data_IF_166656265157
#
_entry.id   IF_166656265157
#
_cell.length_a   1.000
_cell.length_b   1.000
_cell.length_c   1.000
_cell.angle_alpha   90.00
_cell.angle_beta   90.00
_cell.angle_gamma   90.00
#
_symmetry.space_group_name_H-M   'P 1'
#
loop_
_entity.id
_entity.type
_entity.pdbx_description
1 polymer ?
#
# COMPACT_ATOMS: atom_id res chain seq x y z
N UNK A 1 -13.95 -38.30 95.44
CA UNK A 1 -14.91 -37.34 95.71
C UNK A 1 -15.21 -36.65 94.60
N UNK A 2 -16.32 -37.36 93.97
CA UNK A 2 -17.41 -36.66 93.83
C UNK A 2 -17.53 -34.94 93.48
N UNK A 3 -18.19 -34.88 92.02
CA UNK A 3 -19.47 -34.14 91.77
C UNK A 3 -19.73 -34.04 90.50
N UNK A 4 -20.44 -34.69 90.09
CA UNK A 4 -22.29 -34.89 89.98
C UNK A 4 -22.25 -33.35 88.66
N UNK A 5 -22.50 -33.94 87.28
CA UNK A 5 -24.21 -33.90 86.73
C UNK A 5 -24.67 -32.54 86.82
N UNK A 6 -24.85 -31.98 85.47
CA UNK A 6 -25.99 -31.18 85.28
C UNK A 6 -26.08 -31.79 83.24
N UNK A 7 -26.62 -32.48 83.03
CA UNK A 7 -27.56 -32.73 81.63
C UNK A 7 -29.01 -31.74 82.38
N UNK A 8 -28.47 -30.40 81.15
CA UNK A 8 -30.02 -30.03 80.14
C UNK A 8 -30.12 -30.27 79.06
N UNK A 9 -31.30 -31.10 78.12
CA UNK A 9 -31.65 -31.08 77.07
C UNK A 9 -32.54 -29.63 76.18
N UNK A 10 -32.21 -30.20 75.05
CA UNK A 10 -33.13 -29.08 74.00
C UNK A 10 -33.36 -27.92 74.13
N UNK A 11 -33.12 -27.31 72.94
CA UNK A 11 -33.97 -26.73 72.01
C UNK A 11 -33.36 -26.74 70.66
N UNK A 12 -33.48 -27.16 69.22
CA UNK A 12 -33.41 -26.80 68.16
C UNK A 12 -34.10 -25.30 67.69
N UNK A 13 -33.14 -24.99 67.25
CA UNK A 13 -33.67 -23.46 66.25
C UNK A 13 -33.21 -23.17 65.24
N UNK A 14 -33.83 -23.97 63.88
CA UNK A 14 -32.91 -23.81 62.91
C UNK A 14 -33.52 -22.32 62.19
N UNK A 15 -32.29 -21.39 62.29
CA UNK A 15 -32.11 -20.22 61.17
C UNK A 15 -31.68 -20.53 60.55
N UNK A 16 -32.48 -20.56 59.14
CA UNK A 16 -31.84 -20.57 58.00
C UNK A 16 -31.36 -19.07 57.77
N UNK A 17 -29.94 -18.79 57.65
CA UNK A 17 -28.98 -17.48 57.08
C UNK A 17 -28.47 -17.65 56.23
N UNK A 18 -29.09 -16.88 54.97
CA UNK A 18 -28.81 -16.92 53.91
C UNK A 18 -27.09 -16.07 54.08
N UNK A 19 -26.15 -16.90 53.12
CA UNK A 19 -24.83 -16.34 53.21
C UNK A 19 -24.88 -15.70 52.22
N UNK A 20 -25.48 -14.46 52.56
CA UNK A 20 -25.19 -13.52 51.26
C UNK A 20 -23.22 -13.51 51.04
N UNK A 21 -22.71 -14.81 49.94
CA UNK A 21 -21.61 -14.44 49.41
C UNK A 21 -21.91 -13.53 48.06
N UNK A 22 -21.49 -11.57 48.86
CA UNK A 22 -21.08 -11.04 48.08
C UNK A 22 -19.56 -11.61 46.73
N UNK A 23 -19.94 -12.10 46.22
CA UNK A 23 -18.90 -11.87 44.87
C UNK A 23 -18.46 -10.92 44.38
N UNK A 24 -17.94 -10.13 44.62
CA UNK A 24 -16.99 -8.62 43.85
C UNK A 24 -17.07 -9.21 42.23
N UNK A 25 -18.06 -8.71 41.89
CA UNK A 25 -17.97 -8.61 40.20
C UNK A 25 -16.62 -7.53 40.59
N UNK A 26 -15.49 -8.11 39.75
CA UNK A 26 -14.35 -7.13 39.17
C UNK A 26 -14.95 -6.86 38.14
N UNK A 27 -15.84 -5.46 37.82
CA UNK A 27 -15.50 -5.33 36.48
C UNK A 27 -14.70 -4.41 36.16
N UNK A 28 -14.13 -5.00 35.17
CA UNK A 28 -13.19 -4.36 34.22
C UNK A 28 -13.60 -3.56 33.92
N UNK A 29 -13.08 -2.45 33.86
CA UNK A 29 -13.60 -0.98 33.41
C UNK A 29 -13.04 -1.22 32.01
N UNK A 30 -13.80 -1.74 31.20
CA UNK A 30 -13.64 -1.52 29.65
C UNK A 30 -13.58 -0.41 29.32
N UNK A 31 -12.68 -0.21 28.07
CA UNK A 31 -12.52 1.50 27.67
C UNK A 31 -13.22 1.34 26.53
N UNK A 32 -13.58 0.02 26.14
CA UNK A 32 -14.50 0.15 24.71
C UNK A 32 -16.16 -0.44 25.49
N UNK A 33 -16.75 0.31 24.34
CA UNK A 33 -18.20 0.10 24.33
C UNK A 33 -18.62 -1.47 23.76
N UNK A 34 -20.13 -2.30 24.34
CA UNK A 34 -20.46 -3.27 23.60
C UNK A 34 -20.79 -3.03 22.15
N UNK A 35 -21.10 -1.76 21.79
CA UNK A 35 -21.31 -1.21 20.39
C UNK A 35 -19.72 -2.12 19.55
N UNK A 36 -18.65 -1.38 20.08
CA UNK A 36 -17.81 -1.89 19.26
C UNK A 36 -17.39 -3.27 19.53
N UNK A 37 -17.52 -4.05 20.24
CA UNK A 37 -17.25 -5.72 20.19
C UNK A 37 -18.08 -5.77 19.17
N UNK A 38 -19.72 -5.74 19.14
CA UNK A 38 -20.49 -6.18 18.24
C UNK A 38 -20.12 -5.62 16.25
N UNK A 39 -19.72 -4.87 16.66
CA UNK A 39 -18.79 -4.31 15.22
C UNK A 39 -17.27 -4.95 15.16
N UNK A 40 -16.54 -5.28 16.01
CA UNK A 40 -15.68 -6.36 16.18
C UNK A 40 -15.94 -7.86 15.20
N UNK A 41 -17.27 -8.36 15.90
CA UNK A 41 -17.74 -9.54 15.60
C UNK A 41 -18.77 -9.45 13.75
N UNK A 42 -18.64 -8.53 13.42
CA UNK A 42 -19.11 -8.08 11.96
C UNK A 42 -17.76 -8.18 11.33
N UNK A 43 -16.50 -7.67 11.81
CA UNK A 43 -15.72 -8.28 11.12
C UNK A 43 -14.64 -9.55 11.29
N UNK A 44 -15.34 -10.30 11.46
CA UNK A 44 -14.85 -11.80 12.23
C UNK A 44 -14.19 -11.96 13.35
N UNK A 45 -14.04 -10.66 14.18
CA UNK A 45 -13.33 -10.68 15.01
C UNK A 45 -12.01 -10.40 15.08
N UNK A 46 -11.69 -10.19 13.46
CA UNK A 46 -10.24 -10.12 13.14
C UNK A 46 -9.15 -9.10 14.12
N UNK A 47 -9.40 -8.31 14.87
CA UNK A 47 -9.19 -7.49 16.06
C UNK A 47 -9.85 -7.58 17.70
N UNK A 48 -9.55 -7.06 18.75
CA UNK A 48 -10.40 -7.46 19.77
C UNK A 48 -10.43 -5.82 19.84
N UNK A 49 -11.20 -4.77 20.43
CA UNK A 49 -11.44 -3.52 21.01
C UNK A 49 -10.67 -2.69 22.08
N UNK A 50 -9.85 -3.88 23.18
CA UNK A 50 -9.42 -3.62 23.39
C UNK A 50 -8.20 -3.23 23.45
N UNK A 51 -7.68 -4.40 22.65
CA UNK A 51 -6.17 -4.41 21.85
C UNK A 51 -5.99 -3.37 21.16
N UNK A 52 -7.02 -2.97 20.32
CA UNK A 52 -6.63 -1.37 19.84
C UNK A 52 -6.95 -0.37 20.24
N UNK A 53 -7.17 0.06 21.11
CA UNK A 53 -7.24 0.62 22.15
C UNK A 53 -5.79 1.00 22.89
N UNK A 54 -5.40 -0.32 23.55
CA UNK A 54 -4.24 -0.09 23.86
C UNK A 54 -3.32 0.11 22.87
N UNK A 55 -3.08 -0.50 22.09
CA UNK A 55 -2.05 -0.16 20.56
C UNK A 55 -2.29 1.37 20.41
N UNK A 56 -3.29 2.19 20.17
CA UNK A 56 -3.79 3.35 20.17
C UNK A 56 -3.15 4.28 21.53
N UNK A 57 -3.27 3.80 22.42
CA UNK A 57 -2.17 4.35 23.17
C UNK A 57 -0.60 3.91 23.80
N UNK A 58 -0.13 2.98 23.67
CA UNK A 58 1.50 2.97 23.24
C UNK A 58 2.08 3.85 22.20
N UNK A 59 0.63 3.94 21.06
CA UNK A 59 1.64 5.31 19.80
C UNK A 59 1.93 6.60 20.37
N UNK A 60 0.25 6.80 21.36
CA UNK A 60 0.37 7.94 22.11
C UNK A 60 1.47 8.26 23.01
N UNK A 61 1.81 7.44 23.74
CA UNK A 61 2.76 7.57 24.73
C UNK A 61 4.46 7.95 23.94
N UNK A 62 4.59 6.77 22.91
CA UNK A 62 5.84 7.10 22.22
C UNK A 62 5.63 8.41 21.55
N UNK A 63 4.89 9.06 21.21
CA UNK A 63 4.68 10.74 20.67
C UNK A 63 4.62 10.98 21.80
N UNK A 64 4.29 11.23 22.87
CA UNK A 64 4.70 11.98 23.93
C UNK A 64 5.83 12.23 24.72
N UNK A 65 6.60 10.39 24.37
CA UNK A 65 8.00 10.71 25.19
C UNK A 65 8.93 10.91 23.80
N UNK A 66 8.71 11.40 22.67
CA UNK A 66 9.04 12.21 21.78
C UNK A 66 10.17 11.12 21.47
N UNK A 67 9.52 9.53 21.38
CA UNK A 67 10.80 8.15 21.18
C UNK A 67 10.70 7.87 19.77
N UNK A 68 10.89 8.58 18.92
CA UNK A 68 10.86 8.41 17.37
C UNK A 68 11.41 6.82 16.77
N UNK A 69 12.63 6.56 17.46
CA UNK A 69 12.91 5.08 17.19
C UNK A 69 11.96 4.38 17.43
N UNK A 70 11.41 3.83 19.04
CA UNK A 70 10.50 2.63 19.38
C UNK A 70 9.21 3.22 18.69
N UNK A 71 8.58 4.38 18.11
CA UNK A 71 7.55 4.39 17.22
C UNK A 71 7.79 3.83 15.52
N UNK A 72 8.86 4.11 15.24
CA UNK A 72 9.22 3.25 14.05
C UNK A 72 9.49 2.08 14.24
N UNK A 73 9.51 1.47 15.48
CA UNK A 73 9.69 -0.36 15.87
C UNK A 73 8.47 -0.41 15.74
N UNK A 74 7.23 0.13 15.78
CA UNK A 74 5.84 -0.33 15.57
C UNK A 74 5.57 -0.39 14.17
N UNK A 75 6.41 0.22 13.01
CA UNK A 75 6.08 0.14 11.71
C UNK A 75 6.63 -1.49 11.14
N UNK A 76 5.34 -2.19 10.58
CA UNK A 76 5.84 -2.97 9.85
C UNK A 76 6.41 -2.84 8.40
N UNK A 77 8.04 -3.72 8.20
CA UNK A 77 8.58 -3.20 7.03
C UNK A 77 8.47 -1.20 6.96
N UNK A 78 8.18 -1.18 5.95
CA UNK A 78 8.22 0.66 5.83
C UNK A 78 6.78 0.86 5.71
N UNK A 79 6.44 2.46 5.67
CA UNK A 79 5.80 3.12 5.90
C UNK A 79 4.69 2.92 4.27
N UNK A 80 3.66 2.55 4.40
CA UNK A 80 2.52 3.09 3.24
C UNK A 80 2.80 4.50 2.54
N UNK A 81 2.22 4.84 3.34
CA UNK A 81 2.79 6.83 3.23
C UNK A 81 3.24 7.51 4.73
N UNK A 82 4.40 8.26 4.56
CA UNK A 82 5.03 8.49 5.17
C UNK A 82 6.83 8.25 4.99
N UNK A 83 7.27 9.28 6.48
CA UNK A 83 8.88 8.97 6.09
C UNK A 83 9.85 7.36 6.16
N UNK A 84 10.38 7.13 5.49
CA UNK A 84 11.43 6.00 5.22
C UNK A 84 11.99 5.99 6.62
N UNK A 85 12.31 4.75 7.19
CA UNK A 85 12.83 4.18 8.29
C UNK A 85 14.48 4.66 8.33
N UNK A 86 14.99 4.50 7.27
CA UNK A 86 16.51 4.93 6.74
C UNK A 86 16.44 6.52 6.67
N UNK A 87 15.49 7.31 6.65
CA UNK A 87 15.56 8.74 7.08
C UNK A 87 15.54 9.79 8.28
N UNK A 88 14.81 8.46 8.99
CA UNK A 88 14.57 8.87 10.63
C UNK A 88 15.59 8.90 11.83
N UNK A 89 17.03 7.35 11.09
CA UNK A 89 17.60 7.34 11.73
C UNK A 89 18.30 8.10 12.53
N UNK A 90 18.88 9.35 12.37
CA UNK A 90 19.73 10.47 12.77
C UNK A 90 19.01 11.55 13.20
N UNK A 91 17.74 11.43 12.89
CA UNK A 91 16.69 12.75 13.07
C UNK A 91 15.90 12.64 14.53
N UNK A 92 15.99 13.72 14.88
CA UNK A 92 14.82 13.97 16.37
C UNK A 92 13.86 14.16 15.86
N UNK A 93 12.63 13.94 17.21
CA UNK A 93 11.02 13.78 16.87
C UNK A 93 10.99 15.35 16.34
N UNK A 94 11.20 16.09 16.60
CA UNK A 94 11.14 17.78 16.26
C UNK A 94 11.61 17.94 14.74
N UNK A 95 12.48 17.12 14.04
CA UNK A 95 13.14 17.13 12.94
C UNK A 95 11.73 16.82 11.79
N UNK A 96 11.45 15.98 12.42
CA UNK A 96 10.10 15.15 11.49
C UNK A 96 8.47 15.32 11.81
N UNK A 97 8.35 15.81 12.92
CA UNK A 97 6.90 16.45 13.34
C UNK A 97 7.17 17.88 13.75
N UNK A 98 5.48 18.52 13.82
CA UNK A 98 5.40 19.54 14.41
C UNK A 98 4.94 19.46 16.06
N UNK A 99 5.12 20.60 17.03
CA UNK A 99 3.92 20.57 17.94
C UNK A 99 2.96 20.52 17.93
N UNK A 100 2.10 21.14 16.66
CA UNK A 100 0.80 20.85 16.51
C UNK A 100 0.64 19.26 16.17
N UNK A 101 1.49 19.00 15.32
CA UNK A 101 0.91 17.69 14.65
C UNK A 101 1.04 16.20 16.43
N UNK A 102 2.30 16.76 17.20
CA UNK A 102 1.94 15.82 18.06
C UNK A 102 0.75 16.20 19.02
N UNK A 103 0.76 17.69 19.26
CA UNK A 103 -0.74 18.03 20.29
C UNK A 103 -1.79 17.47 19.49
N UNK A 104 -1.73 17.38 18.54
CA UNK A 104 -3.18 16.74 18.01
C UNK A 104 -3.17 15.33 17.92
N UNK A 105 -1.95 14.53 18.16
CA UNK A 105 -2.02 12.90 18.18
C UNK A 105 -2.07 12.88 19.72
N UNK A 106 -1.99 13.55 20.58
CA UNK A 106 -2.18 13.44 22.24
C UNK A 106 -3.45 13.86 22.58
N UNK A 107 -3.87 14.94 22.31
CA UNK A 107 -5.09 15.42 22.19
C UNK A 107 -6.41 13.96 21.64
N UNK A 108 -5.95 13.48 20.66
CA UNK A 108 -6.99 12.69 20.33
C UNK A 108 -7.37 11.01 21.41
N UNK A 109 -8.44 11.06 20.68
CA UNK A 109 -9.46 9.45 21.17
C UNK A 109 -8.77 8.63 20.99
N UNK A 110 -8.67 7.69 21.71
CA UNK A 110 -7.61 6.14 20.92
C UNK A 110 -9.32 5.52 20.44
N UNK A 111 -9.10 4.95 19.14
CA UNK A 111 -10.09 4.20 18.88
C UNK A 111 -9.84 3.03 19.36
N UNK A 112 -11.91 2.32 19.55
CA UNK A 112 -12.02 1.07 20.10
C UNK A 112 -12.34 0.10 18.54
N UNK A 113 -12.63 1.16 17.76
CA UNK A 113 -12.97 0.35 16.44
C UNK A 113 -12.43 0.91 15.42
N UNK A 114 -12.29 0.28 13.98
CA UNK A 114 -12.10 1.05 12.55
C UNK A 114 -12.70 1.78 11.57
N UNK A 115 -12.19 2.75 10.99
CA UNK A 115 -12.63 3.47 9.91
C UNK A 115 -12.74 2.83 8.69
N UNK A 116 -13.77 1.36 8.79
CA UNK A 116 -14.35 0.92 7.51
C UNK A 116 -13.38 -0.37 7.82
N UNK A 117 -12.76 -0.79 6.38
CA UNK A 117 -11.71 -1.63 5.81
C UNK A 117 -10.19 -0.77 6.24
N UNK A 118 -10.65 0.44 6.09
CA UNK A 118 -9.24 1.22 6.07
C UNK A 118 -8.34 1.38 7.02
N UNK A 119 -8.72 0.83 8.21
CA UNK A 119 -8.09 0.59 9.77
C UNK A 119 -8.50 1.38 10.58
N UNK A 120 -7.37 1.81 12.27
CA UNK A 120 -7.74 2.84 12.98
C UNK A 120 -6.99 3.58 13.08
N UNK A 121 -7.20 4.81 13.20
CA UNK A 121 -6.48 6.49 12.70
C UNK A 121 -6.78 7.06 14.26
N UNK A 122 -5.57 7.76 14.29
CA UNK A 122 -5.12 8.70 15.01
C UNK A 122 -5.01 9.96 14.51
N UNK A 123 -5.37 11.16 15.49
CA UNK A 123 -5.41 12.47 15.09
C UNK A 123 -6.22 13.09 13.76
N UNK A 124 -7.28 12.57 13.32
CA UNK A 124 -8.04 12.71 12.12
C UNK A 124 -7.30 12.47 10.83
N UNK A 125 -6.67 11.31 11.17
CA UNK A 125 -5.70 9.91 10.41
C UNK A 125 -4.05 11.05 9.90
N UNK A 126 -3.60 11.30 10.85
CA UNK A 126 -2.06 11.86 11.15
C UNK A 126 -1.23 10.38 11.02
N UNK A 127 -1.91 9.21 12.27
CA UNK A 127 -1.38 8.31 12.15
C UNK A 127 -2.44 7.15 11.84
N UNK A 128 -2.41 5.94 10.81
CA UNK A 128 -3.14 4.86 10.75
C UNK A 128 -2.03 3.63 11.24
N UNK A 129 -2.99 2.52 11.69
CA UNK A 129 -2.60 1.65 12.07
C UNK A 129 -3.66 0.34 12.12
N UNK A 130 -3.03 -1.03 12.11
CA UNK A 130 -4.01 -1.92 11.94
C UNK A 130 -3.56 -3.49 12.87
N UNK A 131 -4.49 -4.04 12.45
CA UNK A 131 -3.43 -5.74 13.11
C UNK A 131 -3.06 -6.60 11.40
N UNK A 132 -2.32 -6.70 11.64
CA UNK A 132 -1.75 -7.97 10.70
C UNK A 132 -2.61 -9.05 10.20
N UNK A 133 -4.08 -9.81 10.03
CA UNK A 133 -4.51 -10.46 10.00
C UNK A 133 -3.85 -12.15 10.17
N UNK A 134 -2.84 -12.28 9.89
CA UNK A 134 -2.14 -13.60 9.49
C UNK A 134 -1.22 -13.67 10.91
N UNK A 135 -0.33 -12.56 10.53
CA UNK A 135 1.19 -12.54 12.21
C UNK A 135 -0.13 -12.19 12.95
N UNK A 136 -1.12 -11.57 13.36
CA UNK A 136 -1.88 -11.12 14.78
C UNK A 136 -1.22 -10.04 15.38
N UNK A 137 -0.01 -9.66 14.69
CA UNK A 137 0.31 -8.38 15.32
C UNK A 137 -0.32 -6.48 14.63
N UNK A 138 -0.26 -5.25 15.78
CA UNK A 138 -0.51 -4.64 15.55
C UNK A 138 0.88 -3.79 14.86
N UNK A 139 0.71 -3.26 13.64
CA UNK A 139 1.69 -2.04 13.09
C UNK A 139 0.73 -0.73 12.72
N UNK A 140 1.93 0.20 12.70
CA UNK A 140 1.85 1.21 12.27
C UNK A 140 1.25 1.17 10.54
N UNK A 141 0.69 1.63 9.50
CA UNK A 141 0.46 1.65 8.18
C UNK A 141 0.87 2.77 7.69
N UNK A 142 0.32 4.25 8.09
CA UNK A 142 1.19 5.58 7.33
C UNK A 142 1.05 6.46 8.72
N UNK A 143 2.25 7.35 8.87
CA UNK A 143 2.31 8.73 9.10
C UNK A 143 2.28 9.54 8.49
N UNK A 144 1.06 10.66 8.16
CA UNK A 144 0.73 11.91 7.43
C UNK A 144 1.01 12.88 8.35
N UNK A 145 1.59 13.86 7.36
CA UNK A 145 2.02 15.07 8.41
C UNK A 145 3.50 15.23 8.65
N UNK A 146 3.88 14.21 8.39
CA UNK A 146 5.86 14.11 8.66
C UNK A 146 6.58 15.39 7.48
N UNK A 147 7.47 15.68 7.92
CA UNK A 147 8.48 16.75 7.03
C UNK A 147 8.17 15.61 6.11
N UNK A 148 8.72 16.09 4.58
CA UNK A 148 9.24 15.25 3.43
C UNK A 148 10.31 14.70 3.67
N UNK A 149 10.89 13.89 3.13
CA UNK A 149 12.19 13.71 2.79
C UNK A 149 12.33 14.02 1.22
N UNK A 150 13.32 15.33 1.19
CA UNK A 150 13.48 16.04 -0.05
C UNK A 150 15.08 15.14 -0.26
N UNK A 151 14.78 14.09 -1.37
CA UNK A 151 16.34 12.96 -1.95
C UNK A 151 16.41 13.71 -3.36
N UNK A 152 15.95 13.98 -4.35
CA UNK A 152 15.24 14.04 -5.71
C UNK A 152 14.98 15.65 -6.22
N UNK A 153 14.63 16.50 -5.39
CA UNK A 153 14.31 18.05 -5.61
C UNK A 153 15.71 18.82 -7.10
N UNK A 154 17.05 18.67 -7.08
CA UNK A 154 17.86 19.36 -7.52
C UNK A 154 18.03 18.54 -8.86
N UNK A 155 18.29 17.48 -9.31
CA UNK A 155 19.18 17.15 -10.62
C UNK A 155 17.52 16.31 -10.86
N UNK A 156 16.15 16.29 -11.08
CA UNK A 156 15.62 15.29 -11.92
C UNK A 156 15.03 15.79 -13.18
N UNK A 157 15.11 15.41 -14.44
CA UNK A 157 14.22 15.81 -15.30
C UNK A 157 12.67 16.02 -15.61
N UNK A 158 12.45 17.15 -15.69
CA UNK A 158 10.91 17.13 -16.26
C UNK A 158 10.19 16.80 -17.28
N UNK A 159 9.54 15.38 -17.00
CA UNK A 159 9.15 14.30 -17.58
C UNK A 159 10.54 13.72 -18.50
N UNK A 160 9.82 12.38 -19.58
CA UNK A 160 10.69 11.68 -20.40
C UNK A 160 10.32 12.02 -21.39
N UNK A 161 11.57 12.82 -21.94
CA UNK A 161 11.40 13.17 -23.66
C UNK A 161 11.93 12.04 -24.73
N UNK A 162 11.28 11.51 -25.46
CA UNK A 162 12.19 10.74 -26.73
C UNK A 162 11.65 11.56 -27.90
N UNK A 163 12.57 11.98 -28.85
CA UNK A 163 13.02 12.27 -30.07
C UNK A 163 12.03 13.80 -29.91
N UNK A 164 12.53 14.61 -28.52
CA UNK A 164 12.10 16.12 -28.35
C UNK A 164 10.39 16.02 -27.61
N UNK A 165 9.76 15.06 -28.14
CA UNK A 165 7.98 14.58 -27.53
C UNK A 165 8.17 14.28 -26.34
N UNK A 166 7.61 14.91 -25.30
CA UNK A 166 7.34 14.47 -23.97
C UNK A 166 6.63 12.50 -24.15
N UNK A 167 7.07 11.65 -23.33
CA UNK A 167 5.86 10.52 -23.14
C UNK A 167 4.89 11.10 -22.05
N UNK A 168 3.47 10.35 -22.91
CA UNK A 168 2.35 10.84 -21.72
C UNK A 168 2.29 9.70 -20.78
N UNK A 169 1.47 10.14 -19.52
CA UNK A 169 1.92 9.29 -18.61
C UNK A 169 0.81 7.78 -18.78
N UNK A 170 0.05 7.90 -20.13
CA UNK A 170 -0.50 6.40 -20.00
C UNK A 170 0.28 5.20 -20.39
N UNK A 171 1.65 5.82 -20.67
CA UNK A 171 2.68 4.89 -21.30
C UNK A 171 3.09 4.14 -20.57
N UNK A 172 3.33 4.16 -18.93
CA UNK A 172 4.06 4.06 -18.00
C UNK A 172 3.12 2.69 -17.32
N UNK A 173 2.39 1.49 -17.58
CA UNK A 173 1.82 0.72 -17.67
C UNK A 173 2.13 0.39 -16.12
N UNK A 174 1.40 0.37 -15.33
CA UNK A 174 1.30 -0.38 -13.65
C UNK A 174 0.23 -1.26 -13.85
N UNK A 175 0.61 -2.00 -12.65
CA UNK A 175 -1.15 -2.73 -12.04
C UNK A 175 -2.14 -2.33 -11.89
N UNK A 176 -3.45 -2.69 -12.68
CA UNK A 176 -4.50 -1.59 -11.77
C UNK A 176 -4.65 -2.57 -10.90
N UNK A 177 -5.79 -1.77 -10.27
CA UNK A 177 -6.21 -2.03 -8.97
C UNK A 177 -7.19 -3.13 -8.99
N UNK A 178 -7.82 -3.67 -10.33
CA UNK A 178 -8.48 -4.98 -10.12
C UNK A 178 -7.22 -5.86 -10.22
N UNK A 179 -6.20 -5.70 -10.64
CA UNK A 179 -4.93 -6.62 -11.08
C UNK A 179 -5.02 -7.27 -12.51
N UNK A 180 -6.01 -7.27 -13.06
CA UNK A 180 -6.92 -7.77 -14.23
C UNK A 180 -5.83 -7.79 -15.43
N UNK A 181 -4.78 -6.86 -15.35
CA UNK A 181 -3.83 -6.29 -16.88
C UNK A 181 -2.76 -7.35 -16.50
N UNK A 182 -2.02 -7.64 -15.62
CA UNK A 182 -1.21 -8.69 -15.24
C UNK A 182 -2.07 -10.21 -14.86
N UNK A 183 -3.06 -10.38 -14.48
CA UNK A 183 -3.66 -11.41 -14.35
C UNK A 183 -3.81 -12.25 -15.88
N UNK A 184 -3.87 -11.47 -17.11
CA UNK A 184 -4.34 -12.04 -18.34
C UNK A 184 -2.60 -12.58 -18.66
N UNK A 185 -1.89 -11.32 -18.42
CA UNK A 185 -0.11 -12.45 -19.06
C UNK A 185 0.15 -13.37 -18.44
N UNK A 186 -0.76 -13.71 -16.69
CA UNK A 186 -0.18 -14.68 -16.38
C UNK A 186 -0.84 -15.74 -16.94
N UNK A 187 -2.20 -15.40 -17.54
CA UNK A 187 -2.82 -16.79 -17.83
C UNK A 187 -2.72 -17.12 -19.02
N UNK A 188 -2.21 -16.02 -20.30
CA UNK A 188 -2.01 -16.13 -21.42
C UNK A 188 -0.49 -17.02 -21.89
N UNK A 189 0.38 -16.51 -20.69
CA UNK A 189 1.36 -17.34 -21.21
C UNK A 189 1.98 -18.74 -19.79
N UNK A 190 0.93 -18.78 -19.24
CA UNK A 190 1.19 -19.84 -18.52
C UNK A 190 2.06 -19.59 -17.29
N UNK A 191 2.22 -18.27 -16.64
CA UNK A 191 3.01 -17.62 -15.80
C UNK A 191 2.81 -18.63 -14.56
N UNK A 192 4.01 -19.69 -13.52
CA UNK A 192 3.67 -19.77 -12.34
C UNK A 192 3.24 -19.33 -11.34
N UNK A 193 1.60 -19.13 -10.76
CA UNK A 193 1.28 -18.44 -9.77
C UNK A 193 1.14 -19.35 -8.21
N UNK A 194 2.88 -19.08 -7.99
CA UNK A 194 3.21 -19.39 -6.56
C UNK A 194 2.71 -19.10 -5.12
N UNK A 195 2.36 -18.30 -5.07
CA UNK A 195 1.39 -17.31 -3.97
C UNK A 195 0.52 -17.33 -3.98
N UNK A 196 -0.33 -18.05 -3.14
CA UNK A 196 -1.31 -18.31 -2.61
C UNK A 196 -2.48 -17.59 -1.80
N UNK A 197 -3.21 -17.16 -1.56
CA UNK A 197 -3.76 -17.20 -0.21
C UNK A 197 -5.43 -17.33 0.00
N UNK A 198 -5.53 -18.07 1.12
CA UNK A 198 -7.43 -18.50 1.18
C UNK A 198 -7.98 -17.14 2.10
N UNK A 199 -9.15 -16.61 1.13
CA UNK A 199 -10.05 -15.54 1.51
C UNK A 199 -11.00 -16.93 2.66
N UNK A 200 -11.37 -16.49 3.26
CA UNK A 200 -12.97 -16.84 3.84
C UNK A 200 -14.06 -15.95 3.62
N UNK A 201 -14.88 -16.24 2.91
CA UNK A 201 -15.72 -14.85 2.49
C UNK A 201 -17.06 -15.99 2.89
N UNK A 202 -17.80 -15.69 4.07
CA UNK A 202 -18.79 -16.41 4.79
C UNK A 202 -18.31 -17.61 4.90
N UNK A 203 -19.17 -18.58 4.51
CA UNK A 203 -19.30 -20.03 4.64
C UNK A 203 -17.74 -20.75 3.61
N UNK A 204 -17.49 -19.59 2.53
CA UNK A 204 -16.84 -20.11 1.24
C UNK A 204 -15.69 -20.00 1.84
N UNK A 205 -14.75 -20.72 1.56
CA UNK A 205 -13.24 -20.76 1.01
C UNK A 205 -12.68 -20.72 -0.26
N UNK A 206 -12.16 -19.51 -0.14
CA UNK A 206 -11.54 -18.86 -1.46
C UNK A 206 -10.04 -18.84 -1.67
N UNK A 207 -9.40 -19.62 -2.61
CA UNK A 207 -8.30 -19.74 -2.78
C UNK A 207 -7.36 -18.52 -4.25
N UNK A 208 -6.81 -17.40 -3.61
CA UNK A 208 -6.33 -16.34 -4.38
C UNK A 208 -4.65 -16.68 -4.69
N UNK A 209 -4.31 -16.86 -6.23
CA UNK A 209 -3.14 -17.12 -5.91
C UNK A 209 -2.72 -16.35 -7.45
N UNK A 210 -1.27 -15.61 -7.18
CA UNK A 210 -0.88 -14.90 -8.12
C UNK A 210 0.85 -15.36 -8.76
N UNK A 211 1.37 -14.56 -9.51
CA UNK A 211 2.68 -14.69 -9.50
C UNK A 211 3.94 -13.54 -9.30
N UNK A 212 3.47 -13.21 -7.48
CA UNK A 212 3.81 -12.28 -7.31
C UNK A 212 5.42 -11.73 -7.69
N UNK A 213 6.47 -12.81 -8.27
CA UNK A 213 7.61 -12.63 -8.62
C UNK A 213 7.46 -11.83 -10.17
N UNK A 214 6.62 -12.24 -10.90
CA UNK A 214 6.50 -11.68 -12.33
C UNK A 214 6.11 -9.95 -12.18
N UNK A 215 4.97 -9.98 -11.03
CA UNK A 215 4.54 -9.00 -11.12
C UNK A 215 5.35 -7.77 -10.39
N UNK A 216 6.37 -8.42 -9.73
CA UNK A 216 7.53 -7.21 -9.37
C UNK A 216 8.55 -7.63 -9.95
N UNK A 217 8.71 -8.31 -10.94
CA UNK A 217 10.37 -8.55 -11.66
C UNK A 217 9.92 -8.52 -12.93
N UNK A 218 8.58 -7.62 -13.37
CA UNK A 218 8.10 -8.09 -14.94
C UNK A 218 8.80 -7.87 -16.14
N UNK A 219 10.40 -6.87 -15.74
CA UNK A 219 11.32 -7.15 -17.03
C UNK A 219 12.26 -8.98 -16.77
N UNK A 220 12.28 -9.37 -15.93
CA UNK A 220 12.99 -10.86 -16.24
C UNK A 220 11.56 -11.49 -17.23
N UNK A 221 10.78 -11.31 -17.17
CA UNK A 221 9.73 -12.40 -17.90
C UNK A 221 10.07 -12.17 -19.50
N UNK A 222 9.90 -10.63 -19.66
CA UNK A 222 9.99 -10.26 -21.02
C UNK A 222 11.22 -10.25 -21.69
N UNK A 223 10.57 -11.06 -22.67
CA UNK A 223 11.65 -11.72 -23.81
C UNK A 223 11.99 -13.09 -23.53
N UNK A 224 11.36 -13.77 -22.64
CA UNK A 224 11.53 -14.70 -21.92
C UNK A 224 10.05 -15.68 -21.82
N UNK A 225 9.24 -16.34 -20.91
CA UNK A 225 8.35 -16.23 -20.71
C UNK A 225 7.28 -15.43 -21.53
N UNK A 226 7.21 -14.02 -21.59
CA UNK A 226 6.86 -13.14 -22.33
C UNK A 226 7.37 -13.27 -24.04
N UNK A 227 7.46 -13.26 -24.69
CA UNK A 227 8.33 -13.31 -25.98
C UNK A 227 7.80 -12.51 -27.17
N UNK A 228 6.15 -12.35 -27.28
CA UNK A 228 5.95 -11.14 -27.72
C UNK A 228 5.47 -10.06 -27.28
N UNK A 229 5.73 -8.59 -27.51
CA UNK A 229 5.53 -7.64 -27.10
C UNK A 229 4.04 -6.79 -28.03
N UNK A 230 3.50 -7.14 -28.84
CA UNK A 230 2.99 -6.67 -29.84
C UNK A 230 1.46 -6.67 -28.31
N UNK A 231 1.51 -7.14 -27.74
CA UNK A 231 -0.05 -7.11 -26.84
C UNK A 231 -0.44 -8.44 -26.99
N UNK A 232 -1.32 -8.65 -25.94
CA UNK A 232 -2.68 -9.89 -26.09
C UNK A 232 -4.06 -9.16 -26.02
N UNK A 233 -4.68 -10.05 -26.64
CA UNK A 233 -6.74 -9.98 -26.69
C UNK A 233 -6.97 -10.18 -25.25
N UNK A 234 -7.25 -9.68 -24.21
CA UNK A 234 -7.89 -10.22 -23.03
C UNK A 234 -9.00 -10.70 -23.21
N UNK A 235 -9.19 -11.41 -21.97
CA UNK A 235 -11.03 -12.60 -22.05
C UNK A 235 -12.22 -11.72 -22.18
N UNK A 236 -11.62 -10.26 -21.48
CA UNK A 236 -13.26 -9.64 -21.54
C UNK A 236 -13.50 -8.34 -22.48
N UNK A 237 -13.02 -8.15 -23.24
CA UNK A 237 -12.79 -8.10 -24.22
C UNK A 237 -11.93 -8.50 -25.50
N UNK A 238 -12.43 -8.34 -26.58
CA UNK A 238 -12.16 -8.99 -28.05
C UNK A 238 -11.83 -7.97 -29.22
N UNK A 239 -12.17 -6.82 -29.15
CA UNK A 239 -11.95 -5.69 -29.41
C UNK A 239 -10.40 -4.47 -29.20
N UNK A 240 -10.24 -4.77 -28.42
CA UNK A 240 -9.17 -3.91 -27.79
C UNK A 240 -7.60 -4.92 -27.29
N UNK A 241 -6.81 -4.74 -27.33
CA UNK A 241 -5.37 -5.24 -26.96
C UNK A 241 -4.94 -4.76 -26.09
N UNK A 242 -3.96 -5.66 -24.87
CA UNK A 242 -3.44 -4.84 -23.87
C UNK A 242 -1.77 -5.02 -23.78
N UNK A 243 -1.25 -4.60 -23.38
CA UNK A 243 0.09 -4.68 -23.48
C UNK A 243 0.86 -4.23 -22.06
N UNK A 244 2.38 -4.67 -21.45
CA UNK A 244 2.53 -4.46 -20.27
C UNK A 244 4.17 -3.35 -21.15
N UNK A 245 4.71 -3.53 -22.72
CA UNK A 245 5.39 -2.85 -23.30
C UNK A 245 5.33 -2.09 -24.04
N UNK A 246 4.46 -0.63 -24.11
CA UNK A 246 4.06 0.08 -25.15
C UNK A 246 4.79 0.74 -26.34
N UNK A 247 4.66 0.45 -27.28
CA UNK A 247 5.96 1.05 -28.26
C UNK A 247 5.47 2.50 -28.17
N UNK A 248 7.03 2.86 -28.19
CA UNK A 248 6.46 4.63 -27.82
C UNK A 248 6.18 5.63 -28.90
N UNK A 249 6.15 5.16 -30.41
CA UNK A 249 5.27 5.68 -31.25
C UNK A 249 3.88 5.70 -30.95
N UNK A 250 3.27 4.48 -30.55
CA UNK A 250 1.68 4.17 -30.15
C UNK A 250 1.46 5.12 -28.77
N UNK A 251 2.41 5.46 -27.66
CA UNK A 251 2.71 6.45 -26.89
C UNK A 251 2.53 7.72 -27.34
N UNK A 252 3.32 8.18 -28.11
CA UNK A 252 2.95 9.87 -28.45
C UNK A 252 1.91 10.51 -29.38
N UNK A 253 1.39 9.07 -30.49
CA UNK A 253 0.11 9.27 -30.93
C UNK A 253 -1.43 8.90 -30.11
N UNK A 254 -0.92 9.02 -28.99
CA UNK A 254 -2.56 8.87 -27.89
C UNK A 254 -3.19 7.33 -28.05
N UNK A 255 -2.49 6.50 -28.69
CA UNK A 255 -3.20 5.04 -28.81
C UNK A 255 -3.32 4.11 -27.47
N UNK A 256 -2.22 4.10 -26.37
CA UNK A 256 -1.72 3.44 -25.37
C UNK A 256 -3.00 4.48 -24.28
N UNK A 257 -3.53 3.69 -23.78
CA UNK A 257 -4.11 4.23 -22.66
C UNK A 257 -3.87 3.03 -21.10
N UNK A 258 -3.59 3.02 -20.11
CA UNK A 258 -3.08 2.55 -18.75
C UNK A 258 -2.91 1.32 -19.61
N UNK A 259 -1.88 0.78 -20.47
CA UNK A 259 -1.96 -0.34 -21.18
C UNK A 259 -2.51 -0.98 -22.01
N UNK A 260 -4.05 -0.23 -22.36
CA UNK A 260 -4.82 -0.57 -23.76
C UNK A 260 -4.68 0.01 -24.86
N UNK A 261 -4.46 -0.65 -25.91
CA UNK A 261 -4.17 -0.02 -27.29
C UNK A 261 -5.18 -0.05 -27.99
N UNK A 262 -5.25 1.00 -28.33
CA UNK A 262 -6.57 1.61 -28.86
C UNK A 262 -6.94 2.49 -29.55
N UNK A 263 -7.75 3.26 -30.72
CA UNK A 263 -7.58 4.32 -31.47
C UNK A 263 -6.77 5.21 -31.11
N UNK A 264 -6.59 6.19 -31.53
CA UNK A 264 -5.64 7.36 -31.04
C UNK A 264 -6.34 8.60 -30.60
N UNK A 265 -5.91 8.59 -29.65
CA UNK A 265 -7.05 9.62 -28.54
C UNK A 265 -6.13 11.19 -28.27
N UNK A 266 -6.75 12.60 -29.07
CA UNK A 266 -5.56 13.17 -28.52
C UNK A 266 -5.18 13.36 -27.18
N UNK A 267 -4.32 13.55 -26.67
CA UNK A 267 -3.77 13.48 -25.33
C UNK A 267 -3.08 15.13 -25.18
N UNK A 268 -3.33 16.02 -24.30
CA UNK A 268 -2.97 17.17 -23.99
C UNK A 268 -2.40 17.03 -22.66
N UNK A 269 -0.80 17.21 -23.04
CA UNK A 269 0.17 17.03 -21.79
C UNK A 269 0.33 19.02 -20.77
N UNK A 270 0.47 18.59 -19.55
CA UNK A 270 0.58 19.98 -18.43
C UNK A 270 1.98 19.39 -17.44
N UNK A 271 2.70 20.08 -17.76
CA UNK A 271 3.93 20.02 -16.83
C UNK A 271 3.64 20.82 -15.44
N UNK A 272 3.78 20.56 -14.47
CA UNK A 272 3.30 21.51 -12.85
C UNK A 272 4.83 21.64 -12.74
N UNK A 273 5.85 22.61 -12.81
CA UNK A 273 7.47 23.01 -12.79
C UNK A 273 7.64 23.09 -11.46
N UNK A 274 7.01 22.93 -10.30
CA UNK A 274 6.81 22.83 -8.63
C UNK A 274 7.03 21.51 -8.53
N UNK A 275 6.09 20.61 -8.96
CA UNK A 275 5.97 19.18 -8.54
C UNK A 275 7.46 18.22 -9.03
N UNK A 276 7.72 18.77 -10.81
CA UNK A 276 8.04 17.89 -11.57
C UNK A 276 7.45 16.91 -12.18
N UNK A 277 5.70 17.14 -12.16
CA UNK A 277 5.04 15.84 -12.28
C UNK A 277 4.47 16.49 -14.33
N UNK A 278 3.93 15.51 -14.56
CA UNK A 278 3.39 15.55 -16.29
C UNK A 278 2.43 15.04 -15.82
N UNK A 279 0.98 16.01 -16.21
CA UNK A 279 -0.53 15.65 -16.12
C UNK A 279 -1.11 15.21 -17.21
N UNK A 280 -2.23 14.63 -17.92
CA UNK A 280 -3.18 14.48 -18.49
C UNK A 280 -4.32 14.10 -18.08
N UNK A 281 -5.58 14.38 -18.90
CA UNK A 281 -6.77 13.57 -18.75
C UNK A 281 -7.31 13.41 -20.22
N UNK A 282 -8.15 12.47 -19.83
CA UNK A 282 -8.96 11.41 -20.94
C UNK A 282 -10.03 11.37 -20.38
N UNK A 283 -11.42 11.52 -21.96
CA UNK A 283 -12.41 11.64 -20.95
C UNK A 283 -13.27 10.48 -21.67
N UNK A 284 -13.57 9.65 -21.48
CA UNK A 284 -14.73 8.79 -22.03
C UNK A 284 -16.36 9.40 -22.68
N UNK A 285 -16.26 10.74 -21.30
CA UNK A 285 -18.18 11.16 -21.94
C UNK A 285 -17.64 12.64 -20.78
N UNK A 286 -18.68 13.30 -21.29
CA UNK A 286 -18.60 14.99 -20.44
C UNK A 286 -18.19 14.84 -19.00
N UNK A 287 -18.75 13.92 -18.41
CA UNK A 287 -18.79 13.61 -17.09
C UNK A 287 -17.88 12.64 -16.37
N UNK A 288 -17.49 11.91 -17.22
CA UNK A 288 -16.55 10.78 -16.76
C UNK A 288 -14.59 10.93 -17.51
N UNK A 289 -14.50 11.21 -16.52
CA UNK A 289 -12.53 11.86 -16.99
C UNK A 289 -11.99 11.12 -15.98
N UNK A 290 -10.45 10.19 -16.83
CA UNK A 290 -9.57 9.98 -15.93
C UNK A 290 -8.63 10.94 -15.52
N UNK A 291 -7.42 11.34 -14.89
CA UNK A 291 -6.54 12.37 -14.52
C UNK A 291 -5.30 11.24 -14.18
N UNK A 292 -3.98 11.72 -15.12
CA UNK A 292 -3.02 10.81 -15.16
C UNK A 292 -1.62 11.37 -14.65
N UNK A 293 -1.28 10.99 -14.20
CA UNK A 293 0.10 12.02 -13.79
C UNK A 293 1.50 10.69 -13.93
N UNK A 294 2.63 11.65 -14.16
CA UNK A 294 3.86 11.03 -13.67
C UNK A 294 4.79 11.74 -13.59
N UNK A 295 5.69 11.29 -12.40
CA UNK A 295 7.06 11.94 -12.01
C UNK A 295 8.12 10.76 -11.93
N UNK A 296 9.41 11.69 -12.66
CA UNK A 296 10.26 10.82 -12.21
C UNK A 296 11.47 11.58 -11.19
N UNK A 297 11.41 10.55 -10.09
CA UNK A 297 12.22 9.84 -8.88
C UNK A 297 13.55 10.50 -9.61
N UNK A 298 13.98 9.53 -9.94
CA UNK A 298 15.70 9.28 -10.22
C UNK A 298 16.13 8.45 -11.45
N UNK A 299 16.82 8.33 -11.89
CA UNK A 299 17.58 7.73 -13.25
C UNK A 299 18.31 6.45 -12.12
N UNK A 300 18.33 5.65 -12.96
CA UNK A 300 18.45 4.20 -13.24
C UNK A 300 19.97 4.29 -14.16
N UNK A 301 21.11 3.69 -14.25
CA UNK A 301 22.02 3.18 -14.57
C UNK A 301 21.83 2.51 -15.62
N UNK A 302 22.48 2.40 -17.19
CA UNK A 302 21.48 1.88 -18.06
C UNK A 302 22.31 0.59 -17.55
N UNK A 303 23.20 0.02 -17.50
CA UNK A 303 23.83 -1.26 -16.96
C UNK A 303 22.91 -2.13 -16.27
N UNK A 304 22.69 -0.95 -15.13
CA UNK A 304 20.93 -1.90 -14.39
C UNK A 304 19.93 -1.97 -14.98
N UNK A 305 19.35 -1.06 -15.48
CA UNK A 305 18.59 -1.38 -16.65
C UNK A 305 18.25 -2.73 -17.39
N UNK A 306 19.31 -2.79 -18.06
CA UNK A 306 19.68 -3.83 -18.62
C UNK A 306 19.50 -5.49 -18.03
N UNK A 307 20.10 -5.57 -16.83
CA UNK A 307 19.89 -6.83 -15.73
C UNK A 307 18.71 -6.50 -15.22
N UNK A 308 17.79 -5.98 -15.42
CA UNK A 308 16.46 -6.08 -14.67
C UNK A 308 15.63 -6.62 -16.15
N UNK A 309 16.06 -6.75 -17.47
CA UNK A 309 15.45 -6.95 -18.44
C UNK A 309 16.49 -8.17 -19.40
N UNK A 310 16.87 -8.93 -19.22
CA UNK A 310 18.42 -9.42 -19.38
C UNK A 310 17.82 -10.94 -20.96
N UNK A 311 16.77 -10.66 -20.91
CA UNK A 311 16.02 -11.39 -21.75
C UNK A 311 15.60 -11.18 -23.25
N UNK A 312 15.55 -10.19 -22.99
CA UNK A 312 14.68 -8.86 -23.73
C UNK A 312 16.09 -8.57 -24.71
N UNK A 313 15.64 -9.03 -26.43
CA UNK A 313 16.41 -8.82 -26.78
C UNK A 313 16.21 -6.96 -27.72
N UNK A 314 17.30 -6.64 -27.25
CA UNK A 314 17.62 -4.94 -27.07
C UNK A 314 18.53 -3.99 -26.65
N UNK A 315 18.82 -2.70 -26.74
CA UNK A 315 19.42 -2.01 -26.00
C UNK A 315 18.69 -1.23 -24.85
N UNK A 316 18.76 -1.10 -23.47
CA UNK A 316 17.92 0.09 -22.74
C UNK A 316 19.07 1.05 -23.42
N UNK A 317 17.90 2.38 -23.47
CA UNK A 317 18.86 3.45 -23.83
C UNK A 317 18.53 4.69 -22.47
N UNK A 318 17.96 4.09 -21.87
CA UNK A 318 17.67 5.22 -20.10
C UNK A 318 16.21 4.43 -19.42
N UNK A 319 16.47 4.97 -18.26
CA UNK A 319 16.04 4.06 -17.21
C UNK A 319 15.51 4.99 -16.08
N UNK A 320 14.21 5.07 -15.55
CA UNK A 320 14.48 5.74 -14.14
C UNK A 320 13.17 4.85 -13.41
N UNK A 321 13.28 5.18 -12.28
CA UNK A 321 12.45 5.13 -11.17
C UNK A 321 10.94 6.41 -11.30
N UNK A 322 10.06 5.81 -11.64
CA UNK A 322 8.93 6.62 -11.95
C UNK A 322 7.78 6.76 -11.06
N UNK A 323 7.51 7.42 -10.30
CA UNK A 323 5.91 6.97 -9.78
C UNK A 323 4.56 8.07 -10.86
N UNK A 324 4.04 7.01 -10.75
CA UNK A 324 2.79 7.10 -11.95
C UNK A 324 1.15 6.59 -11.77
N UNK A 325 0.67 7.65 -11.30
CA UNK A 325 -0.82 7.43 -10.90
C UNK A 325 -2.11 8.12 -12.10
N UNK A 326 -3.22 7.48 -11.57
CA UNK A 326 -4.02 7.66 -11.91
C UNK A 326 -5.45 7.92 -11.32
N UNK A 327 -6.41 8.98 -11.76
CA UNK A 327 -7.54 9.11 -10.93
C UNK A 327 -8.80 9.53 -11.35
N UNK A 328 -9.61 8.47 -11.18
CA UNK A 328 -10.84 8.62 -11.82
C UNK A 328 -12.37 9.16 -10.45
N UNK A 329 -11.67 9.82 -9.82
CA UNK A 329 -12.85 10.51 -9.13
C UNK A 329 -13.08 9.76 -7.58
N UNK A 330 -13.95 10.14 -6.52
CA UNK A 330 -13.96 9.55 -5.15
C UNK A 330 -12.86 9.56 -4.42
N UNK A 331 -13.39 9.31 -2.89
CA UNK A 331 -12.65 9.80 -1.94
C UNK A 331 -11.36 9.27 -1.95
N UNK A 332 -11.10 8.08 -2.77
CA UNK A 332 -9.20 7.66 -2.83
C UNK A 332 -8.40 8.34 -3.17
N UNK A 333 -9.03 9.13 -3.67
CA UNK A 333 -7.43 10.55 -4.56
C UNK A 333 -7.04 9.30 -5.12
N UNK A 334 -5.54 10.20 -5.38
CA UNK A 334 -4.72 9.09 -6.71
C UNK A 334 -4.45 8.11 -6.33
N UNK A 335 -4.13 7.30 -7.45
CA UNK A 335 -3.69 5.72 -6.98
C UNK A 335 -2.33 5.66 -7.84
N UNK A 336 -1.51 6.06 -6.98
CA UNK A 336 -0.22 5.42 -7.25
C UNK A 336 0.64 4.43 -7.44
N UNK A 337 1.39 4.31 -8.57
CA UNK A 337 2.30 2.91 -8.26
C UNK A 337 4.05 3.65 -8.72
N UNK A 338 4.99 3.40 -8.16
CA UNK A 338 6.16 3.45 -8.09
C UNK A 338 6.98 2.09 -8.79
N UNK A 339 7.63 1.89 -9.91
CA UNK A 339 8.31 1.33 -11.02
C UNK A 339 9.08 1.76 -11.66
N UNK A 340 10.46 1.05 -11.40
CA UNK A 340 11.38 1.33 -12.64
C UNK A 340 11.34 0.48 -13.91
N UNK A 341 11.14 1.93 -15.13
CA UNK A 341 10.95 1.54 -16.25
C UNK A 341 12.08 1.63 -16.97
N UNK A 342 12.36 0.84 -18.27
CA UNK A 342 13.42 0.81 -19.35
C UNK A 342 12.76 1.50 -20.36
N UNK A 343 13.51 2.50 -21.30
CA UNK A 343 13.30 2.83 -22.62
C UNK A 343 14.03 1.90 -23.42
N UNK A 344 13.63 0.99 -24.30
CA UNK A 344 14.49 -0.24 -24.98
C UNK A 344 14.25 -0.04 -26.25
N UNK A 345 15.45 -0.19 -27.35
CA UNK A 345 15.35 0.05 -28.27
C UNK A 345 15.87 -1.32 -29.15
N UNK A 346 15.20 -1.99 -29.67
CA UNK A 346 15.25 -3.20 -30.32
C UNK A 346 15.83 -3.80 -31.15
N UNK A 347 15.87 -4.55 -31.64
CA UNK A 347 17.02 -5.19 -33.07
C UNK A 347 16.56 -4.48 -34.34
N UNK A 348 14.87 -4.76 -34.29
CA UNK A 348 14.22 -4.61 -35.48
C UNK A 348 14.20 -2.25 -35.51
N UNK A 349 14.64 -1.82 -34.62
CA UNK A 349 14.93 -0.26 -34.18
C UNK A 349 13.65 -0.22 -33.53
N UNK A 350 12.39 -1.04 -33.30
CA UNK A 350 11.48 -0.41 -32.60
C UNK A 350 11.74 0.04 -30.99
N UNK A 351 11.08 1.06 -30.73
CA UNK A 351 11.07 1.75 -29.37
C UNK A 351 10.30 1.49 -28.22
N UNK A 352 10.23 0.69 -27.21
CA UNK A 352 9.37 0.12 -26.13
C UNK A 352 9.61 0.79 -24.85
N UNK A 353 8.74 1.23 -23.89
CA UNK A 353 8.92 1.77 -22.38
C UNK A 353 8.51 0.11 -21.93
N UNK A 354 9.34 -0.56 -21.21
CA UNK A 354 9.59 -1.57 -20.43
C UNK A 354 9.18 -1.49 -18.41
N UNK A 355 7.95 -2.07 -18.21
CA UNK A 355 7.98 -1.74 -16.21
C UNK A 355 9.05 -3.07 -16.41
N UNK A 356 10.65 -2.81 -15.68
CA UNK A 356 11.50 -3.28 -15.30
C UNK A 356 11.00 -4.14 -13.91
N UNK A 357 10.65 -3.34 -12.96
CA UNK A 357 10.65 -3.59 -11.15
C UNK A 357 9.53 -2.76 -10.71
N UNK A 358 8.54 -3.08 -10.20
CA UNK A 358 7.12 -3.05 -9.71
C UNK A 358 7.83 -3.08 -7.64
N UNK A 359 7.10 -1.74 -7.31
CA UNK A 359 7.38 -1.37 -5.69
C UNK A 359 5.44 -1.46 -5.42
N UNK A 360 5.97 -1.92 -4.01
CA UNK A 360 4.35 -1.83 -3.42
C UNK A 360 4.14 -0.46 -3.10
N UNK A 361 5.17 0.62 -2.64
CA UNK A 361 4.88 2.01 -2.19
C UNK A 361 6.14 2.91 -2.40
N UNK A 362 6.44 3.68 -2.17
CA UNK A 362 7.47 4.66 -2.39
C UNK A 362 8.79 4.57 -1.83
N UNK A 363 8.41 4.21 -0.60
CA UNK A 363 9.80 4.15 0.51
C UNK A 363 10.31 2.48 -0.22
N UNK A 364 9.86 1.05 -0.72
CA UNK A 364 10.45 -0.04 -0.86
C UNK A 364 11.21 0.73 -2.05
N UNK A 365 10.76 1.45 -2.86
CA UNK A 365 11.20 1.70 -4.17
C UNK A 365 12.51 2.40 -4.19
N UNK A 366 12.71 3.39 -2.95
CA UNK A 366 13.65 4.36 -2.95
C UNK A 366 15.08 3.60 -2.15
N UNK A 367 14.39 2.32 -0.98
CA UNK A 367 15.21 1.74 -0.69
C UNK A 367 16.42 0.45 -1.17
N UNK A 368 15.70 0.34 -2.25
CA UNK A 368 16.23 -0.62 -3.26
C UNK A 368 16.85 0.14 -4.20
N UNK A 369 16.39 1.56 -4.40
CA UNK A 369 18.11 2.25 -5.27
C UNK A 369 19.01 2.40 -4.61
N UNK A 370 18.78 2.51 -3.26
CA UNK A 370 20.05 2.96 -2.15
C UNK A 370 21.07 1.29 -1.89
N UNK A 371 20.19 0.58 -1.82
CA UNK A 371 20.86 -0.62 -1.72
C UNK A 371 21.69 -1.47 -2.82
N UNK A 372 20.44 -1.41 -4.12
CA UNK A 372 21.02 -2.36 -5.34
C UNK A 372 21.87 -1.34 -6.40
N UNK A 373 21.03 -0.36 -6.62
CA UNK A 373 21.30 0.89 -7.66
C UNK A 373 22.59 1.65 -7.18
N UNK A 374 22.85 2.00 -6.71
CA UNK A 374 23.78 3.22 -5.89
C UNK A 374 24.73 2.44 -5.81
#
# INVERSE_FOLDING_TARGET
MKNLTATLCLTIAVFLGSVNSSLGKDQSITNCSQKDREYARFWNNYYDPEDAYEFAEKIKKLVGEENLGDLFNLVDRELTTGPRKGFIKDKKFSDIFSDQWRNGVLASASPCSPVGWRGFMLNHGSIWFNKNKERGNWHILSILGAKKEDRFTNQKPIGWKFDGKLIPPQCFVKEWVSSDNFEEFEDHYGIPKKDCRNVKIGSRELTFCEATDFRKNTGMYVGKEIPNLDGISPSWDGQEKITLTPKVELCINGSIVAGTIRSPTKVVLKSDEKSGSIESEICSSKNSCTKYAYEILTSIPVSKCQKLAPNLKGQCRKSFLVAVGDYSGGTRGWHYGYNIYGLFSLFDSTNVIVPLKNFQNKNDAINYIEETIK
#
